data_IF_832814801111
#
_entry.id   IF_832814801111
#
_cell.length_a   1.000
_cell.length_b   1.000
_cell.length_c   1.000
_cell.angle_alpha   90.00
_cell.angle_beta   90.00
_cell.angle_gamma   90.00
#
_symmetry.space_group_name_H-M   'P 1'
#
loop_
_entity.id
_entity.type
_entity.pdbx_description
1 polymer ?
#
# COMPACT_ATOMS: atom_id res chain seq x y z
N UNK A 1 34.61 20.48 65.80
CA UNK A 1 35.82 20.67 65.44
C UNK A 1 36.53 19.09 64.98
N UNK A 2 36.04 18.66 64.21
CA UNK A 2 36.05 17.11 63.30
C UNK A 2 37.42 16.69 62.92
N UNK A 3 37.88 15.72 63.34
CA UNK A 3 39.24 14.94 62.60
C UNK A 3 38.30 13.75 61.76
N UNK A 4 38.26 14.66 60.42
CA UNK A 4 38.15 13.24 59.35
C UNK A 4 39.32 12.75 58.93
N UNK A 5 39.27 11.50 58.40
CA UNK A 5 40.25 9.64 58.03
C UNK A 5 40.38 10.55 56.51
N UNK A 6 41.85 10.84 56.03
CA UNK A 6 42.02 11.14 54.95
C UNK A 6 42.45 9.72 54.25
N UNK A 7 42.22 9.48 52.68
CA UNK A 7 42.67 8.14 52.72
C UNK A 7 43.78 7.85 52.14
N UNK A 8 44.21 6.67 53.20
CA UNK A 8 45.58 5.90 53.47
C UNK A 8 46.32 5.99 54.89
N UNK A 9 44.99 6.06 55.76
CA UNK A 9 45.40 5.46 56.80
C UNK A 9 45.42 6.28 57.63
N UNK A 10 45.45 7.93 57.31
CA UNK A 10 46.12 9.20 57.51
C UNK A 10 44.96 10.08 58.62
N UNK A 11 44.72 10.19 60.04
CA UNK A 11 43.99 11.43 60.39
C UNK A 11 44.20 12.67 59.96
N UNK A 12 43.47 13.55 59.64
CA UNK A 12 44.11 15.19 59.11
C UNK A 12 42.68 16.01 59.55
N UNK A 13 43.23 17.18 59.78
CA UNK A 13 42.10 18.36 59.90
C UNK A 13 41.72 19.02 58.46
N UNK A 14 40.78 18.39 57.88
CA UNK A 14 40.26 19.00 56.65
C UNK A 14 39.66 20.89 57.26
N UNK A 15 40.09 21.51 57.15
CA UNK A 15 39.88 23.09 56.67
C UNK A 15 39.38 23.19 55.75
N UNK A 16 37.77 23.55 55.76
CA UNK A 16 37.09 23.78 54.39
C UNK A 16 37.88 25.54 53.92
N UNK A 17 38.36 25.28 52.34
CA UNK A 17 39.43 26.66 52.06
C UNK A 17 38.05 27.76 51.93
N UNK A 18 37.86 29.15 52.52
CA UNK A 18 37.02 29.79 51.86
C UNK A 18 37.70 30.29 50.60
N UNK A 19 36.59 30.54 49.41
CA UNK A 19 36.92 30.78 47.99
C UNK A 19 36.80 32.24 48.02
N UNK A 20 37.68 32.96 46.91
CA UNK A 20 38.30 34.69 46.91
C UNK A 20 37.15 34.84 46.70
N UNK A 21 36.19 35.91 47.03
CA UNK A 21 35.00 36.30 47.05
C UNK A 21 35.25 37.35 45.17
N UNK A 22 36.53 37.34 44.56
CA UNK A 22 36.86 37.95 43.75
C UNK A 22 36.76 37.08 42.22
N UNK A 23 37.67 35.61 42.85
CA UNK A 23 37.77 34.21 42.03
C UNK A 23 36.72 33.96 40.80
N UNK A 24 36.58 34.58 39.31
CA UNK A 24 36.19 34.27 38.42
C UNK A 24 36.14 32.70 38.14
N UNK A 25 35.45 31.99 38.43
CA UNK A 25 35.29 30.10 37.71
C UNK A 25 34.67 30.14 36.88
N UNK A 26 35.18 30.04 35.72
CA UNK A 26 34.52 29.35 34.21
C UNK A 26 33.84 27.92 34.79
N UNK A 27 33.01 27.98 35.22
CA UNK A 27 31.84 26.69 35.07
C UNK A 27 31.77 26.08 34.07
N UNK A 28 32.72 25.64 33.51
CA UNK A 28 32.73 24.70 32.00
C UNK A 28 30.89 23.94 32.21
N UNK A 29 29.74 24.64 31.62
CA UNK A 29 28.76 24.16 31.83
C UNK A 29 29.12 21.98 31.82
N UNK A 30 28.31 21.48 32.37
CA UNK A 30 27.97 20.02 32.58
C UNK A 30 27.87 19.70 31.43
N UNK A 31 28.57 18.55 31.46
CA UNK A 31 28.85 17.63 29.91
C UNK A 31 27.62 16.96 30.22
N UNK A 32 26.91 17.05 29.37
CA UNK A 32 25.77 16.12 28.69
C UNK A 32 25.96 14.83 28.80
N UNK A 33 26.38 14.01 29.99
CA UNK A 33 26.68 12.34 29.59
C UNK A 33 25.60 12.10 28.34
N UNK A 34 25.48 11.88 27.54
CA UNK A 34 24.63 11.13 26.60
C UNK A 34 24.26 9.95 27.31
N UNK A 35 22.79 9.13 27.61
CA UNK A 35 22.90 8.00 27.94
C UNK A 35 23.16 7.16 27.57
N UNK A 36 24.36 6.42 27.62
CA UNK A 36 25.02 5.24 27.07
C UNK A 36 23.93 4.04 27.46
N UNK A 37 23.04 3.66 26.30
CA UNK A 37 22.30 2.60 26.65
C UNK A 37 23.45 1.64 26.64
N UNK A 38 22.92 0.73 27.49
CA UNK A 38 24.07 -0.91 27.94
C UNK A 38 23.91 -1.42 26.33
N UNK A 39 24.83 -1.01 25.23
CA UNK A 39 24.65 -1.78 24.07
C UNK A 39 24.81 -3.64 24.60
N UNK A 40 23.69 -4.16 24.60
CA UNK A 40 23.97 -6.02 24.98
C UNK A 40 24.90 -5.96 24.08
N UNK A 41 26.02 -6.48 23.85
CA UNK A 41 26.98 -7.43 23.04
C UNK A 41 26.73 -8.67 22.56
N UNK A 42 25.28 -8.78 22.47
CA UNK A 42 24.34 -10.43 22.70
C UNK A 42 24.28 -10.65 20.87
N UNK A 43 24.21 -9.80 19.88
CA UNK A 43 24.20 -9.69 18.90
C UNK A 43 25.78 -9.65 17.69
N UNK A 44 26.89 -10.41 18.06
CA UNK A 44 27.39 -10.60 17.01
C UNK A 44 26.75 -11.53 15.77
N UNK A 45 25.78 -10.92 15.03
CA UNK A 45 25.43 -11.23 14.08
C UNK A 45 26.10 -11.95 13.26
N UNK A 46 26.68 -13.05 12.99
CA UNK A 46 27.69 -14.72 12.25
C UNK A 46 26.99 -13.54 10.91
N UNK A 47 28.18 -13.47 10.46
CA UNK A 47 28.18 -12.41 8.68
C UNK A 47 27.96 -13.54 7.57
N UNK A 48 27.43 -14.76 8.47
CA UNK A 48 27.06 -15.67 6.95
C UNK A 48 25.82 -16.01 6.39
N UNK A 49 25.22 -15.28 6.75
CA UNK A 49 23.39 -15.50 6.45
C UNK A 49 23.38 -13.70 5.67
N UNK A 50 23.43 -12.85 5.66
CA UNK A 50 23.67 -11.99 4.78
C UNK A 50 22.87 -11.35 3.48
N UNK A 51 22.89 -12.89 2.49
CA UNK A 51 22.51 -13.45 1.12
C UNK A 51 20.68 -13.42 1.47
N UNK A 52 20.25 -14.08 2.42
CA UNK A 52 18.84 -14.87 2.13
C UNK A 52 17.54 -13.87 1.90
N UNK A 53 18.11 -11.98 2.16
CA UNK A 53 16.48 -11.35 2.22
C UNK A 53 17.51 -10.11 1.64
N UNK A 54 17.51 -10.05 0.35
CA UNK A 54 17.75 -8.76 -0.18
C UNK A 54 16.62 -7.76 -0.64
N UNK A 55 16.09 -7.02 0.04
CA UNK A 55 15.41 -6.10 -0.67
C UNK A 55 15.48 -5.26 -1.63
N UNK A 56 14.96 -5.47 -2.92
CA UNK A 56 14.43 -4.84 -4.04
C UNK A 56 13.96 -3.66 -3.06
N UNK A 57 14.89 -2.26 -4.48
CA UNK A 57 14.78 -1.15 -4.21
C UNK A 57 13.38 -0.76 -4.38
N UNK A 58 12.41 0.03 -3.70
CA UNK A 58 10.97 0.47 -3.75
C UNK A 58 10.49 1.40 -4.91
N UNK A 59 9.81 1.31 -6.17
CA UNK A 59 10.37 2.62 -7.24
C UNK A 59 8.61 2.97 -6.98
N UNK A 60 8.12 3.66 -6.72
CA UNK A 60 6.75 4.13 -6.74
C UNK A 60 6.07 4.77 -8.00
N UNK A 61 4.92 4.50 -8.48
CA UNK A 61 4.48 4.67 -9.62
C UNK A 61 4.12 6.38 -9.28
N UNK A 62 3.67 6.71 -8.17
CA UNK A 62 3.22 7.62 -7.71
C UNK A 62 3.94 8.80 -7.30
N UNK A 63 4.93 8.28 -6.56
CA UNK A 63 6.08 9.50 -5.96
C UNK A 63 7.67 9.36 -6.09
N UNK A 64 7.79 10.09 -6.44
CA UNK A 64 9.49 10.37 -6.96
C UNK A 64 9.91 11.54 -5.75
N UNK A 65 9.95 11.65 -4.31
CA UNK A 65 10.22 12.79 -3.76
C UNK A 65 11.92 13.42 -3.83
N UNK A 66 12.86 12.80 -4.68
CA UNK A 66 14.07 12.61 -4.78
C UNK A 66 14.55 13.24 -6.31
N UNK A 67 12.92 13.66 -6.90
CA UNK A 67 13.13 13.99 -8.36
C UNK A 67 14.13 12.37 -9.10
N UNK A 68 14.60 11.68 -8.52
CA UNK A 68 15.08 10.84 -9.27
C UNK A 68 15.21 10.37 -10.74
N UNK A 69 15.84 10.33 -11.75
CA UNK A 69 15.28 9.43 -13.03
C UNK A 69 16.08 8.31 -13.32
N UNK A 70 14.49 7.97 -13.44
CA UNK A 70 14.20 5.96 -13.34
C UNK A 70 13.87 5.87 -14.79
N UNK A 71 14.51 4.40 -15.56
CA UNK A 71 14.25 4.60 -16.77
C UNK A 71 12.59 3.96 -17.36
N UNK A 72 11.96 3.82 -17.78
CA UNK A 72 10.78 3.43 -18.13
C UNK A 72 11.19 1.45 -18.04
N UNK A 73 11.94 0.98 -18.44
CA UNK A 73 11.82 -0.20 -18.34
C UNK A 73 12.06 -0.84 -16.66
N UNK A 74 12.92 -0.21 -15.42
CA UNK A 74 12.90 -0.62 -14.25
C UNK A 74 11.59 0.06 -13.40
N UNK A 75 10.84 1.36 -14.02
CA UNK A 75 9.66 1.71 -13.35
C UNK A 75 8.77 0.40 -13.48
N UNK A 76 8.31 -0.12 -14.75
CA UNK A 76 7.49 -1.30 -15.08
C UNK A 76 7.80 -2.31 -14.84
N UNK A 77 8.95 -3.10 -14.41
CA UNK A 77 9.45 -4.10 -13.14
C UNK A 77 8.66 -4.40 -12.34
N UNK A 78 8.62 -2.89 -11.57
CA UNK A 78 7.15 -2.63 -9.97
C UNK A 78 5.77 -2.72 -10.59
N UNK A 79 5.36 -3.11 -11.59
CA UNK A 79 4.21 -3.23 -12.10
C UNK A 79 3.72 -4.64 -11.75
N UNK A 80 2.43 -5.11 -10.83
CA UNK A 80 2.13 -5.51 -10.62
C UNK A 80 0.85 -6.46 -11.41
N UNK A 81 0.56 -5.77 -13.05
CA UNK A 81 0.02 -5.88 -14.10
C UNK A 81 0.65 -7.31 -15.03
N UNK A 82 2.25 -7.10 -15.03
CA UNK A 82 2.68 -8.43 -15.66
C UNK A 82 2.71 -8.87 -15.44
N UNK A 83 1.97 -10.00 -14.36
CA UNK A 83 1.88 -11.12 -13.64
C UNK A 83 0.18 -11.63 -13.64
N UNK A 84 -0.86 -10.95 -13.73
CA UNK A 84 -1.74 -11.10 -13.68
C UNK A 84 -1.98 -11.24 -15.58
N UNK A 85 -2.45 -12.56 -15.76
CA UNK A 85 -3.08 -13.31 -16.52
C UNK A 85 -4.45 -13.19 -16.54
N UNK A 86 -5.16 -12.03 -17.05
CA UNK A 86 -6.86 -12.15 -16.92
C UNK A 86 -6.96 -13.34 -17.54
N UNK A 87 -7.86 -14.74 -16.88
CA UNK A 87 -8.46 -15.64 -17.74
C UNK A 87 -10.28 -15.08 -18.33
N UNK A 88 -10.61 -15.64 -19.59
CA UNK A 88 -11.82 -14.86 -19.72
C UNK A 88 -12.08 -16.19 -20.20
N UNK A 89 -13.53 -16.95 -19.55
CA UNK A 89 -14.00 -18.02 -19.71
C UNK A 89 -14.66 -17.70 -21.25
N UNK A 90 -14.20 -17.81 -22.11
CA UNK A 90 -14.38 -17.96 -23.54
C UNK A 90 -15.50 -19.09 -23.65
N UNK A 91 -15.61 -20.01 -23.25
CA UNK A 91 -16.94 -21.18 -23.34
C UNK A 91 -17.88 -20.36 -23.08
N UNK A 92 -18.54 -20.23 -21.68
CA UNK A 92 -19.23 -19.70 -21.42
C UNK A 92 -19.84 -18.60 -21.58
N UNK A 93 -19.06 -17.64 -22.50
CA UNK A 93 -19.06 -16.22 -23.52
C UNK A 93 -19.86 -16.36 -24.95
N UNK A 94 -19.51 -17.59 -25.05
CA UNK A 94 -19.78 -18.18 -26.44
C UNK A 94 -21.12 -18.99 -26.52
N UNK A 95 -21.53 -19.77 -25.82
CA UNK A 95 -22.82 -20.70 -25.42
C UNK A 95 -23.61 -19.35 -25.01
N UNK A 96 -23.05 -18.09 -24.26
CA UNK A 96 -24.38 -17.26 -23.87
C UNK A 96 -24.77 -16.38 -25.51
N UNK A 97 -23.77 -16.20 -26.49
CA UNK A 97 -23.81 -15.74 -27.34
C UNK A 97 -24.57 -16.23 -28.36
N UNK A 98 -24.83 -18.03 -28.29
CA UNK A 98 -25.21 -18.90 -29.11
C UNK A 98 -26.69 -18.26 -28.68
N UNK A 99 -26.76 -18.89 -27.77
CA UNK A 99 -28.55 -18.77 -26.95
C UNK A 99 -28.93 -17.16 -27.13
N UNK A 100 -28.45 -16.02 -27.24
CA UNK A 100 -28.93 -15.01 -27.71
C UNK A 100 -29.62 -14.77 -28.98
N UNK A 101 -28.45 -15.03 -30.26
CA UNK A 101 -28.43 -15.24 -31.07
C UNK A 101 -29.77 -16.23 -31.80
N UNK A 102 -29.95 -17.03 -30.85
CA UNK A 102 -31.18 -17.85 -31.44
C UNK A 102 -32.47 -17.69 -30.86
N UNK A 103 -32.26 -17.07 -30.09
CA UNK A 103 -34.17 -16.33 -29.22
C UNK A 103 -34.33 -15.14 -29.84
N UNK A 104 -33.12 -14.28 -30.30
CA UNK A 104 -33.53 -13.57 -31.64
C UNK A 104 -34.13 -13.64 -32.63
N UNK A 105 -33.41 -14.78 -33.17
CA UNK A 105 -33.93 -15.63 -34.62
C UNK A 105 -35.53 -16.11 -34.07
N UNK A 106 -35.78 -16.20 -33.21
CA UNK A 106 -37.32 -17.21 -32.83
C UNK A 106 -38.38 -15.96 -32.89
N UNK A 107 -37.58 -14.54 -32.22
CA UNK A 107 -38.62 -13.80 -31.69
C UNK A 107 -38.97 -13.29 -33.30
N UNK A 108 -38.08 -12.42 -34.15
CA UNK A 108 -38.34 -12.50 -35.68
C UNK A 108 -39.28 -13.12 -36.49
N UNK A 109 -38.68 -14.03 -36.05
CA UNK A 109 -39.95 -15.29 -36.47
C UNK A 109 -41.06 -15.44 -36.26
N UNK A 110 -41.45 -15.23 -34.81
CA UNK A 110 -42.82 -15.26 -34.23
C UNK A 110 -43.35 -14.34 -34.62
N UNK A 111 -42.50 -12.93 -34.62
CA UNK A 111 -43.05 -11.67 -35.31
C UNK A 111 -43.20 -11.88 -36.52
N UNK A 112 -42.53 -12.35 -37.60
CA UNK A 112 -43.24 -12.22 -39.12
C UNK A 112 -44.08 -12.91 -38.97
N UNK A 113 -44.20 -14.34 -38.49
CA UNK A 113 -45.20 -15.10 -39.16
C UNK A 113 -47.12 -14.65 -37.98
N UNK A 114 -47.23 -13.93 -36.90
CA UNK A 114 -48.59 -12.94 -36.64
C UNK A 114 -48.26 -11.83 -37.29
N UNK A 115 -47.28 -11.10 -38.20
CA UNK A 115 -47.65 -10.08 -39.23
C UNK A 115 -48.26 -10.82 -40.34
N UNK A 116 -47.90 -12.05 -40.39
CA UNK A 116 -48.35 -12.50 -41.89
C UNK A 116 -50.09 -13.54 -41.88
N UNK A 117 -50.13 -13.63 -40.26
CA UNK A 117 -51.27 -14.34 -39.91
C UNK A 117 -52.40 -13.10 -39.73
N UNK A 118 -52.34 -12.03 -39.50
CA UNK A 118 -52.93 -10.38 -39.42
C UNK A 118 -53.56 -10.28 -40.75
N UNK A 119 -52.07 -10.52 -41.67
CA UNK A 119 -52.37 -10.11 -43.38
C UNK A 119 -53.72 -11.28 -43.92
N UNK A 120 -53.88 -12.36 -43.60
CA UNK A 120 -54.54 -13.21 -44.29
C UNK A 120 -55.84 -13.05 -43.33
N UNK A 121 -56.11 -12.77 -42.25
CA UNK A 121 -56.95 -12.19 -41.53
C UNK A 121 -57.69 -11.09 -41.43
N UNK A 122 -56.63 -9.99 -42.26
CA UNK A 122 -57.47 -8.63 -42.52
C UNK A 122 -58.38 -8.66 -44.26
N UNK A 123 -57.91 -9.57 -45.03
CA UNK A 123 -58.85 -9.65 -46.38
C UNK A 123 -60.29 -10.19 -46.17
N UNK A 124 -60.57 -10.30 -45.02
CA UNK A 124 -62.24 -10.95 -44.80
C UNK A 124 -62.64 -10.15 -43.53
N UNK A 125 -62.89 -8.80 -43.32
CA UNK A 125 -63.98 -7.87 -43.12
C UNK A 125 -63.89 -6.00 -43.20
N UNK A 126 -64.85 -6.21 -44.54
CA UNK A 126 -65.39 -4.71 -44.28
C UNK A 126 -66.23 -4.97 -43.24
N UNK A 127 -66.33 -3.90 -42.27
CA UNK A 127 -67.80 -3.66 -41.26
C UNK A 127 -67.20 -3.83 -40.14
N UNK A 128 -66.48 -3.28 -39.20
CA UNK A 128 -66.71 -3.42 -37.43
C UNK A 128 -66.17 -2.29 -36.99
N UNK A 129 -66.40 -1.32 -36.61
CA UNK A 129 -65.88 -0.15 -35.67
C UNK A 129 -65.43 -0.70 -34.38
N UNK A 130 -64.45 -0.30 -33.60
CA UNK A 130 -64.09 -0.22 -32.27
C UNK A 130 -63.14 0.89 -31.95
N UNK A 131 -63.11 1.34 -31.17
CA UNK A 131 -62.20 2.79 -30.44
C UNK A 131 -61.76 2.06 -29.56
N UNK A 132 -60.41 3.12 -28.96
CA UNK A 132 -59.72 2.78 -28.13
C UNK A 132 -59.94 2.72 -26.76
N UNK A 133 -59.28 2.16 -25.94
CA UNK A 133 -59.12 2.65 -24.52
C UNK A 133 -58.59 3.33 -24.00
N UNK A 134 -58.81 3.96 -22.90
CA UNK A 134 -57.48 5.22 -22.17
C UNK A 134 -57.09 4.71 -20.99
#
# INVERSE_FOLDING_TARGET
>A
MGVKKIENGKYGRVVEASPDPLRITYKRGAKQSRKEAAVDKSHKKAFGSKTKIKLSKCVSMWKNPTSQIVSLEARIAHDRFKTIHPEINIRSFEELKSSLDSAEHLYFQDNRKAGIKEEKMGGIKGLGKHQPPK
#
